data_IF_877924931563
#
_entry.id   IF_877924931563
#
_cell.length_a   1.000
_cell.length_b   1.000
_cell.length_c   1.000
_cell.angle_alpha   90.00
_cell.angle_beta   90.00
_cell.angle_gamma   90.00
#
_symmetry.space_group_name_H-M   'P 1'
#
loop_
_entity.id
_entity.type
_entity.pdbx_description
1 polymer ?
#
# COMPACT_ATOMS: atom_id res chain seq x y z
N UNK A 1 8.64 -6.86 -21.41
CA UNK A 1 8.18 -6.19 -20.75
C UNK A 1 7.79 -6.93 -19.16
N UNK A 2 7.39 -8.47 -19.01
CA UNK A 2 6.98 -8.35 -17.36
C UNK A 2 8.17 -8.48 -16.87
N UNK A 3 9.57 -9.02 -16.90
CA UNK A 3 10.89 -8.53 -16.64
C UNK A 3 10.79 -7.78 -15.55
N UNK A 4 10.88 -6.53 -16.49
CA UNK A 4 11.24 -5.15 -16.32
C UNK A 4 10.61 -4.81 -15.39
N UNK A 5 9.14 -4.77 -15.16
CA UNK A 5 8.26 -4.73 -14.11
C UNK A 5 8.48 -5.49 -12.91
N UNK A 6 8.91 -6.71 -12.88
CA UNK A 6 9.12 -8.03 -11.67
C UNK A 6 10.44 -7.18 -11.18
N UNK A 7 11.46 -6.39 -11.82
CA UNK A 7 12.56 -6.38 -11.42
C UNK A 7 12.49 -4.71 -10.70
N UNK A 8 11.45 -3.90 -11.26
CA UNK A 8 10.94 -2.59 -10.55
C UNK A 8 10.08 -2.68 -9.18
N UNK A 9 9.31 -4.16 -9.54
CA UNK A 9 8.35 -4.42 -8.41
C UNK A 9 8.84 -4.60 -7.13
N UNK A 10 9.66 -5.28 -7.08
CA UNK A 10 10.79 -5.95 -5.58
C UNK A 10 11.31 -4.38 -4.48
N UNK A 11 11.82 -3.77 -5.27
CA UNK A 11 12.63 -2.00 -4.56
C UNK A 11 11.67 -1.07 -4.52
N UNK A 12 10.61 -1.60 -5.04
CA UNK A 12 9.14 -0.38 -4.91
C UNK A 12 8.63 -0.19 -3.69
N UNK A 13 8.38 -1.01 -2.80
CA UNK A 13 7.96 -0.99 -1.58
C UNK A 13 8.80 -0.31 -1.07
N UNK A 14 9.96 -0.58 -1.10
CA UNK A 14 11.28 0.42 0.07
C UNK A 14 11.01 1.49 -0.52
N UNK A 15 10.83 2.30 -1.37
CA UNK A 15 11.03 3.97 -2.28
C UNK A 15 9.51 4.15 -1.72
N UNK A 16 8.35 3.68 -1.64
CA UNK A 16 7.49 4.24 -0.90
C UNK A 16 7.24 4.52 0.49
N UNK A 17 7.56 3.58 1.56
CA UNK A 17 8.14 3.44 3.05
C UNK A 17 8.95 3.96 3.03
N UNK A 18 9.56 4.86 2.36
CA UNK A 18 10.77 5.90 2.49
C UNK A 18 9.88 7.65 2.51
N UNK A 19 9.43 7.06 0.89
CA UNK A 19 8.32 8.72 0.87
C UNK A 19 7.62 8.62 1.80
N UNK A 20 6.94 7.75 2.58
CA UNK A 20 6.13 8.26 4.01
C UNK A 20 6.69 8.98 4.77
N UNK A 21 7.50 9.43 4.80
CA UNK A 21 8.37 10.17 5.85
C UNK A 21 8.16 11.73 5.46
N UNK A 22 7.73 11.77 4.15
CA UNK A 22 7.77 13.56 3.48
C UNK A 22 6.08 13.58 4.20
N UNK A 23 5.34 12.46 4.36
CA UNK A 23 3.95 13.19 4.99
C UNK A 23 4.00 13.79 6.50
N UNK A 24 4.75 12.72 7.59
CA UNK A 24 5.03 12.78 8.59
C UNK A 24 5.95 14.66 8.67
N UNK A 25 6.63 14.93 8.07
CA UNK A 25 7.22 16.33 8.05
C UNK A 25 6.19 16.98 7.64
N UNK A 26 5.54 17.15 6.43
CA UNK A 26 4.84 17.89 5.97
C UNK A 26 3.52 18.17 7.00
N UNK A 27 3.22 17.18 7.82
CA UNK A 27 1.67 16.92 8.28
C UNK A 27 0.66 16.52 8.05
N UNK A 28 0.84 15.91 6.77
CA UNK A 28 -0.58 15.62 6.11
C UNK A 28 -0.91 14.19 5.75
N UNK A 29 -1.76 13.73 5.07
CA UNK A 29 -2.47 12.41 5.09
C UNK A 29 -2.34 11.88 6.58
N UNK A 30 -2.49 12.32 7.52
CA UNK A 30 -2.84 11.80 8.72
C UNK A 30 -4.20 10.57 8.96
N UNK A 31 -4.00 9.84 10.15
CA UNK A 31 -5.32 9.51 10.39
C UNK A 31 -5.89 10.05 11.34
N UNK A 32 -7.19 9.29 11.26
CA UNK A 32 -8.24 9.65 12.46
C UNK A 32 -7.65 10.07 13.90
N UNK A 33 -8.39 10.75 14.97
CA UNK A 33 -8.27 11.07 16.13
C UNK A 33 -7.75 9.81 16.98
N UNK A 34 -6.72 9.98 17.39
CA UNK A 34 -6.48 9.03 18.53
C UNK A 34 -6.47 9.38 19.71
N UNK A 35 -6.11 8.51 20.86
CA UNK A 35 -5.84 8.05 22.46
C UNK A 35 -4.95 7.44 22.51
N UNK A 36 -3.97 6.96 21.23
CA UNK A 36 -3.25 5.94 21.49
C UNK A 36 -1.48 6.61 21.84
N UNK A 37 -1.00 5.77 22.54
CA UNK A 37 0.28 6.00 23.12
C UNK A 37 1.17 6.70 21.77
N UNK A 38 0.72 5.83 20.66
CA UNK A 38 2.16 6.54 19.38
C UNK A 38 1.29 7.65 18.34
N UNK A 39 0.28 7.83 18.89
CA UNK A 39 -0.64 8.84 18.11
C UNK A 39 0.44 10.35 18.15
N UNK A 40 0.56 11.08 16.50
CA UNK A 40 1.43 12.07 16.63
C UNK A 40 0.46 13.59 16.79
N UNK A 41 1.33 14.53 17.33
CA UNK A 41 0.33 15.74 17.53
C UNK A 41 0.42 16.39 16.20
N UNK A 42 -0.48 17.22 15.79
CA UNK A 42 -0.47 17.89 13.93
C UNK A 42 -0.74 19.09 14.99
N UNK A 43 -0.14 20.63 14.25
CA UNK A 43 -0.35 21.60 14.34
C UNK A 43 -1.25 22.19 14.21
N UNK A 44 -2.52 22.97 14.83
CA UNK A 44 -3.47 23.24 14.52
C UNK A 44 -3.74 24.34 12.86
N UNK A 45 -2.30 24.82 12.21
CA UNK A 45 -2.67 25.28 10.91
C UNK A 45 -3.09 23.63 9.92
N UNK A 46 -2.42 22.80 10.49
CA UNK A 46 -2.33 21.67 9.36
C UNK A 46 -3.83 20.89 9.79
N UNK A 47 -4.59 21.26 10.76
CA UNK A 47 -5.24 20.27 11.34
C UNK A 47 -7.30 20.36 9.75
N UNK A 48 -7.25 18.91 9.51
CA UNK A 48 -8.50 19.29 8.66
C UNK A 48 -9.73 19.74 9.31
N UNK A 49 -10.69 20.47 8.28
CA UNK A 49 -11.26 20.96 9.03
C UNK A 49 -12.47 20.19 9.89
N UNK A 50 -13.63 20.45 10.70
CA UNK A 50 -13.96 19.42 11.76
C UNK A 50 -12.99 18.72 12.40
N UNK A 51 -12.10 19.36 12.75
CA UNK A 51 -11.25 18.41 13.88
C UNK A 51 -9.87 19.58 14.40
N UNK A 52 -10.20 20.48 14.05
CA UNK A 52 -9.38 21.34 15.00
C UNK A 52 -8.99 21.70 16.38
N UNK A 53 -10.13 20.81 17.20
CA UNK A 53 -10.12 20.96 18.53
C UNK A 53 -9.20 19.09 18.94
N UNK A 54 -8.64 18.49 17.81
CA UNK A 54 -8.20 17.72 18.37
C UNK A 54 -6.38 17.50 17.85
N UNK A 55 -5.40 17.37 19.53
CA UNK A 55 -4.28 17.26 18.95
C UNK A 55 -3.68 16.25 18.42
N UNK A 56 -4.24 14.80 18.72
CA UNK A 56 -3.52 13.99 18.24
C UNK A 56 -3.95 12.80 17.38
N UNK A 57 -3.54 12.45 16.48
CA UNK A 57 -3.97 11.65 15.47
C UNK A 57 -2.90 10.37 15.08
N UNK A 58 -4.27 9.25 14.36
CA UNK A 58 -3.31 7.79 14.22
C UNK A 58 -2.19 8.56 13.09
N UNK A 59 -1.25 7.90 13.15
CA UNK A 59 0.20 7.88 12.26
C UNK A 59 0.15 7.08 11.68
N UNK A 60 -0.81 7.31 9.97
CA UNK A 60 -0.96 6.41 8.73
C UNK A 60 0.17 6.69 7.86
N UNK A 61 1.10 7.56 7.81
CA UNK A 61 2.50 7.32 6.89
C UNK A 61 3.27 6.41 7.69
N UNK A 62 3.08 5.94 9.39
CA UNK A 62 4.23 4.87 9.85
C UNK A 62 3.57 3.73 9.22
N UNK A 63 2.34 3.57 9.67
CA UNK A 63 1.43 2.45 8.96
C UNK A 63 2.00 1.83 8.02
N UNK A 64 1.38 2.76 6.93
CA UNK A 64 1.79 2.46 5.57
C UNK A 64 3.38 2.39 5.42
N UNK A 65 4.47 2.82 6.12
CA UNK A 65 5.43 2.97 5.79
C UNK A 65 5.92 1.44 6.63
N UNK A 66 5.22 1.14 7.56
CA UNK A 66 5.78 -0.57 8.29
C UNK A 66 5.38 -1.52 7.23
N UNK A 67 4.19 -1.92 7.00
CA UNK A 67 3.61 -2.43 6.35
C UNK A 67 4.03 -2.75 4.52
N UNK A 68 4.71 -1.03 4.46
CA UNK A 68 5.54 -1.58 2.59
C UNK A 68 7.18 -2.57 2.95
N UNK A 69 7.75 -1.93 4.37
CA UNK A 69 8.97 -2.55 4.49
C UNK A 69 8.39 -4.03 4.73
N UNK A 70 7.70 -4.62 4.95
CA UNK A 70 7.28 -5.90 5.20
C UNK A 70 7.01 -6.27 3.63
N UNK A 71 6.19 -5.47 3.23
CA UNK A 71 6.11 -6.39 1.82
C UNK A 71 7.47 -6.18 0.74
N UNK A 72 8.00 -5.43 1.28
CA UNK A 72 9.61 -5.30 0.45
C UNK A 72 10.35 -6.56 0.85
N UNK A 73 10.39 -7.26 1.86
CA UNK A 73 10.85 -8.05 2.71
C UNK A 73 10.60 -9.14 2.51
N UNK A 74 9.15 -9.26 2.44
CA UNK A 74 8.55 -10.70 1.83
C UNK A 74 9.34 -10.71 0.02
N UNK A 75 8.99 -9.98 -0.48
CA UNK A 75 9.95 -9.58 -1.64
C UNK A 75 10.77 -9.94 -2.33
N UNK A 76 11.53 -9.62 -1.54
CA UNK A 76 13.14 -9.24 -1.36
C UNK A 76 13.72 -11.04 -1.37
N UNK A 77 12.51 -11.38 0.22
CA UNK A 77 13.18 -13.24 0.41
C UNK A 77 12.58 -13.92 -0.82
N UNK A 78 11.52 -13.51 -1.48
CA UNK A 78 11.41 -14.73 -2.71
C UNK A 78 11.93 -14.40 -3.49
N UNK A 79 12.30 -13.16 -4.49
CA UNK A 79 13.55 -12.98 -5.19
C UNK A 79 14.59 -13.48 -5.35
N UNK A 80 15.01 -14.44 -3.81
CA UNK A 80 15.87 -15.17 -4.32
C UNK A 80 15.83 -17.03 -4.80
N UNK A 81 14.70 -17.11 -4.97
CA UNK A 81 13.91 -18.14 -5.92
C UNK A 81 14.19 -17.68 -7.13
N UNK A 82 14.37 -18.58 -8.32
CA UNK A 82 13.70 -18.34 -9.87
C UNK A 82 11.95 -18.48 -9.69
N UNK A 83 11.03 -17.59 -10.48
CA UNK A 83 9.83 -17.53 -10.73
C UNK A 83 9.34 -17.24 -11.99
N UNK A 84 8.38 -17.43 -12.36
CA UNK A 84 7.74 -17.09 -13.63
C UNK A 84 8.03 -15.25 -13.61
N UNK A 85 8.07 -14.91 -14.96
CA UNK A 85 7.97 -13.38 -15.46
C UNK A 85 6.19 -12.67 -14.99
N UNK A 86 5.85 -11.67 -14.78
CA UNK A 86 5.24 -11.50 -13.70
C UNK A 86 4.76 -11.42 -12.26
N UNK A 87 5.57 -12.39 -11.53
CA UNK A 87 4.92 -12.90 -10.33
C UNK A 87 5.33 -11.99 -9.71
N UNK A 88 6.19 -11.08 -9.55
CA UNK A 88 6.62 -10.30 -8.81
C UNK A 88 5.65 -8.95 -8.50
N UNK A 89 5.17 -8.66 -10.13
CA UNK A 89 4.31 -7.20 -10.31
C UNK A 89 3.13 -7.90 -9.56
N UNK A 90 2.74 -9.36 -10.32
CA UNK A 90 0.98 -9.20 -9.78
C UNK A 90 1.01 -9.34 -7.80
N UNK A 91 2.14 -9.99 -6.84
CA UNK A 91 2.13 -9.73 -5.68
C UNK A 91 2.40 -8.37 -5.67
N UNK A 92 3.19 -7.70 -5.79
CA UNK A 92 3.52 -6.14 -5.45
C UNK A 92 1.47 -5.52 -5.65
N UNK A 93 0.95 -4.99 -6.60
CA UNK A 93 -0.10 -4.88 -6.82
C UNK A 93 -1.55 -5.47 -5.90
N UNK A 94 -0.98 -7.16 -5.72
CA UNK A 94 -1.94 -7.32 -4.58
C UNK A 94 -2.22 -7.15 -3.09
N UNK A 95 -0.13 -7.16 -2.80
CA UNK A 95 0.25 -6.17 -1.91
C UNK A 95 0.18 -4.88 -1.30
N UNK A 96 0.64 -3.87 -2.14
CA UNK A 96 0.40 -2.55 -2.01
C UNK A 96 -1.47 -2.30 -2.16
N UNK A 97 -2.04 -3.15 -2.78
CA UNK A 97 -3.68 -2.64 -2.99
C UNK A 97 -4.22 -3.26 -1.75
N UNK A 98 -3.37 -4.27 -1.08
CA UNK A 98 -4.06 -4.01 0.44
C UNK A 98 -3.88 -3.47 1.77
N UNK A 99 -2.37 -2.76 1.20
CA UNK A 99 -1.86 -1.87 2.22
C UNK A 99 -2.71 -0.51 1.98
N UNK A 100 -3.14 -0.19 1.19
CA UNK A 100 -3.77 0.90 0.51
C UNK A 100 -5.27 0.73 1.36
N UNK A 101 -5.65 0.05 0.95
CA UNK A 101 -6.96 -0.23 1.47
C UNK A 101 -7.09 -0.34 2.98
N UNK A 102 -6.30 -0.63 3.72
CA UNK A 102 -6.35 -1.15 5.19
C UNK A 102 -5.96 0.48 5.69
N UNK A 103 -4.88 1.19 5.38
CA UNK A 103 -4.16 2.38 5.60
C UNK A 103 -5.61 3.45 5.54
N UNK A 104 -5.89 3.64 3.92
CA UNK A 104 -6.75 4.32 3.62
C UNK A 104 -8.29 4.35 4.68
N UNK A 105 -8.73 3.21 5.17
CA UNK A 105 -9.63 3.23 6.50
C UNK A 105 -9.32 4.19 7.33
N UNK A 106 -8.05 3.97 8.07
CA UNK A 106 -7.54 4.76 9.01
C UNK A 106 -7.19 6.36 8.37
N UNK A 107 -7.25 6.57 7.07
CA UNK A 107 -7.60 7.78 7.28
C UNK A 107 -8.74 8.82 7.16
N UNK A 108 -8.10 9.87 7.92
CA UNK A 108 -9.30 11.29 8.04
C UNK A 108 -9.27 11.98 6.86
N UNK A 109 -10.18 11.42 5.75
CA UNK A 109 -10.59 12.05 4.10
C UNK A 109 -11.94 11.92 4.31
N UNK A 110 -12.79 13.07 3.96
CA UNK A 110 -13.72 13.37 3.87
C UNK A 110 -14.65 13.35 2.43
N UNK A 111 -13.56 12.73 1.66
CA UNK A 111 -14.20 12.92 0.25
C UNK A 111 -15.25 11.63 0.32
N UNK A 112 -16.34 12.39 -0.46
CA UNK A 112 -17.61 11.34 -1.02
C UNK A 112 -17.20 10.06 -1.76
N UNK A 113 -17.35 8.82 -0.98
CA UNK A 113 -17.23 7.83 -2.25
C UNK A 113 -18.22 7.41 -2.77
N UNK A 114 -18.51 6.38 -4.06
CA UNK A 114 -19.84 5.76 -4.31
C UNK A 114 -19.92 4.36 -3.98
N UNK A 115 -21.08 3.59 -3.71
CA UNK A 115 -21.27 2.64 -2.96
C UNK A 115 -20.73 2.61 -1.56
N UNK A 116 -20.13 3.91 -0.75
CA UNK A 116 -19.85 3.83 0.68
C UNK A 116 -18.30 3.39 0.35
N UNK A 117 -17.61 3.34 -0.58
CA UNK A 117 -16.33 3.38 -0.68
C UNK A 117 -15.52 4.71 -1.24
N UNK A 118 -14.17 4.75 -0.57
CA UNK A 118 -13.82 6.03 -1.47
C UNK A 118 -13.35 5.89 -2.66
N UNK A 119 -12.91 6.71 -4.17
CA UNK A 119 -12.28 6.30 -5.23
C UNK A 119 -11.11 5.42 -4.60
N UNK A 120 -10.05 5.99 -4.06
CA UNK A 120 -8.48 5.21 -3.37
C UNK A 120 -9.13 3.97 -2.93
N UNK A 121 -10.05 3.37 -2.63
CA UNK A 121 -10.38 2.29 -1.71
C UNK A 121 -11.19 1.08 -3.15
N UNK A 122 -11.28 2.15 -4.11
CA UNK A 122 -11.99 1.46 -5.74
C UNK A 122 -10.45 1.22 -6.34
N UNK A 123 -9.70 1.96 -6.16
CA UNK A 123 -8.60 1.50 -7.26
C UNK A 123 -7.77 0.46 -6.23
N UNK A 124 -7.78 0.83 -4.70
CA UNK A 124 -6.91 -0.66 -4.40
C UNK A 124 -7.27 -2.00 -4.48
N UNK A 125 -8.65 -2.17 -4.33
CA UNK A 125 -9.45 -2.98 -5.08
C UNK A 125 -8.92 -3.53 -6.40
N UNK A 126 -9.16 -2.78 -7.32
CA UNK A 126 -8.70 -2.91 -8.77
C UNK A 126 -7.38 -3.56 -8.96
N UNK A 127 -6.18 -3.15 -8.08
CA UNK A 127 -5.17 -3.43 -7.95
C UNK A 127 -5.37 -5.04 -7.82
N UNK A 128 -5.68 -5.29 -6.38
CA UNK A 128 -5.66 -6.47 -6.44
C UNK A 128 -6.68 -7.79 -6.52
N UNK A 129 -7.58 -6.85 -7.21
CA UNK A 129 -7.93 -8.02 -8.50
C UNK A 129 -7.37 -8.19 -10.03
N UNK A 130 -6.73 -6.99 -10.20
CA UNK A 130 -5.66 -6.96 -11.50
C UNK A 130 -4.06 -7.99 -10.98
N UNK A 131 -3.63 -7.89 -10.02
CA UNK A 131 -2.93 -8.75 -10.03
C UNK A 131 -3.01 -10.23 -9.41
N UNK A 132 -4.18 -10.21 -8.43
CA UNK A 132 -4.54 -12.16 -8.77
C UNK A 132 -4.73 -12.09 -10.08
N UNK A 133 -5.62 -12.07 -11.35
CA UNK A 133 -5.80 -11.97 -12.39
C UNK A 133 -4.56 -12.93 -13.03
N UNK A 134 -3.26 -11.61 -13.25
CA UNK A 134 -2.07 -11.61 -13.68
C UNK A 134 -1.71 -13.24 -13.13
N UNK A 135 -1.59 -13.34 -11.65
CA UNK A 135 -1.09 -14.04 -10.68
C UNK A 135 -1.53 -15.64 -11.35
N UNK A 136 -3.06 -15.47 -11.65
CA UNK A 136 -3.19 -16.72 -11.81
C UNK A 136 -2.88 -17.25 -13.86
N UNK A 137 -2.92 -16.48 -14.20
CA UNK A 137 -2.77 -16.64 -15.73
C UNK A 137 -1.25 -16.80 -15.91
N UNK A 138 -0.61 -16.41 -14.97
CA UNK A 138 1.52 -16.75 -14.90
C UNK A 138 1.41 -17.87 -14.77
N UNK A 139 1.00 -18.66 -13.84
CA UNK A 139 1.23 -19.55 -13.20
C UNK A 139 0.72 -20.81 -13.46
N UNK A 140 -0.72 -20.73 -14.47
CA UNK A 140 -1.35 -21.78 -14.73
C UNK A 140 -0.57 -21.97 -16.72
N UNK A 141 0.11 -20.83 -17.04
CA UNK A 141 0.88 -21.16 -18.18
C UNK A 141 2.45 -21.57 -17.88
N UNK A 142 2.69 -21.54 -16.65
CA UNK A 142 3.98 -22.14 -16.30
C UNK A 142 3.85 -23.54 -16.41
N UNK A 143 2.56 -24.07 -15.30
CA UNK A 143 1.92 -25.60 -15.45
C UNK A 143 2.38 -26.31 -16.90
N UNK A 144 1.70 -25.53 -17.77
CA UNK A 144 1.58 -26.45 -18.90
C UNK A 144 2.39 -26.44 -19.81
N UNK A 145 4.28 -25.51 -19.62
CA UNK A 145 5.30 -25.71 -20.57
C UNK A 145 6.65 -26.56 -20.20
N UNK A 146 6.23 -27.10 -18.67
CA UNK A 146 6.82 -28.40 -18.75
C UNK A 146 7.50 -29.33 -19.27
N UNK A 147 8.13 -29.84 -19.77
CA UNK A 147 8.05 -30.86 -20.22
C UNK A 147 8.37 -31.87 -19.12
N UNK A 148 7.69 -33.11 -18.81
CA UNK A 148 8.28 -34.01 -17.89
C UNK A 148 9.49 -35.01 -18.37
#
# INVERSE_FOLDING_TARGET
MWRLLDYLAVPLPLGQAIGRWGNFFNQELYGRPTDAPWGIFIEPENRLSGFEGVDFYHPAFLYESLLNLILFSFLWRLARKQRAEGFFVSIYLMGYGAIRLVVDFIRIDPMPGFAGLRLSQWISVAFILAGASFLIQKTAHQWWDEPR
#
